data_IF_773731220865
#
_entry.id   IF_773731220865
#
_cell.length_a   1.000
_cell.length_b   1.000
_cell.length_c   1.000
_cell.angle_alpha   90.00
_cell.angle_beta   90.00
_cell.angle_gamma   90.00
#
_symmetry.space_group_name_H-M   'P 1'
#
loop_
_entity.id
_entity.type
_entity.pdbx_description
1 polymer ?
#
# COMPACT_ATOMS: atom_id res chain seq x y z
N UNK A 1 28.64 13.50 -27.51
CA UNK A 1 29.31 13.41 -26.42
C UNK A 1 28.12 12.71 -25.09
N UNK A 2 26.87 13.68 -25.47
CA UNK A 2 26.17 13.49 -24.10
C UNK A 2 25.38 12.51 -24.17
N UNK A 3 24.72 11.64 -25.57
CA UNK A 3 24.34 10.19 -25.63
C UNK A 3 25.29 9.55 -25.80
N UNK A 4 26.88 9.72 -25.39
CA UNK A 4 27.61 8.12 -24.76
C UNK A 4 27.34 8.10 -23.81
N UNK A 5 27.29 9.06 -22.52
CA UNK A 5 26.76 9.50 -20.99
C UNK A 5 25.61 8.59 -20.61
N UNK A 6 24.97 8.68 -21.18
CA UNK A 6 23.66 8.49 -21.51
C UNK A 6 23.30 6.88 -21.17
N UNK A 7 24.24 6.29 -22.39
CA UNK A 7 24.39 5.07 -22.83
C UNK A 7 25.17 4.39 -21.65
N UNK A 8 25.82 4.85 -20.57
CA UNK A 8 26.93 4.20 -19.92
C UNK A 8 28.31 4.11 -20.61
N UNK A 9 28.66 4.19 -21.24
CA UNK A 9 29.54 4.25 -22.31
C UNK A 9 31.06 5.43 -22.30
N UNK A 10 30.58 6.36 -21.70
CA UNK A 10 31.29 7.80 -21.46
C UNK A 10 30.91 7.74 -19.98
N UNK A 11 32.16 7.78 -18.90
CA UNK A 11 31.26 8.19 -17.16
C UNK A 11 31.17 9.87 -17.15
N UNK A 12 30.11 9.90 -16.86
CA UNK A 12 29.70 11.12 -16.66
C UNK A 12 30.73 11.89 -15.56
N UNK A 13 31.57 12.09 -15.28
CA UNK A 13 31.65 12.94 -14.13
C UNK A 13 33.50 13.34 -14.18
N UNK A 14 33.54 14.51 -13.35
CA UNK A 14 34.25 16.06 -13.30
C UNK A 14 35.43 15.64 -12.45
N UNK A 15 36.02 14.50 -12.62
CA UNK A 15 37.16 13.96 -11.99
C UNK A 15 38.26 13.73 -12.77
N UNK A 16 39.25 13.64 -12.27
CA UNK A 16 40.55 12.95 -13.43
C UNK A 16 40.58 11.47 -13.60
N UNK A 17 41.00 11.75 -14.92
CA UNK A 17 40.80 10.21 -15.58
C UNK A 17 41.53 9.38 -14.30
N UNK A 18 42.49 9.50 -13.68
CA UNK A 18 43.18 8.78 -13.06
C UNK A 18 41.97 8.23 -11.80
N UNK A 19 40.98 8.83 -11.65
CA UNK A 19 40.59 8.95 -10.05
C UNK A 19 39.23 7.83 -10.13
N UNK A 20 38.74 8.16 -11.76
CA UNK A 20 37.34 7.43 -11.65
C UNK A 20 36.80 6.10 -11.32
N UNK A 21 38.18 5.36 -11.07
CA UNK A 21 38.12 3.82 -11.16
C UNK A 21 37.94 4.10 -9.65
N UNK A 22 38.74 4.56 -8.77
CA UNK A 22 38.66 4.92 -7.20
C UNK A 22 36.87 5.35 -6.94
N UNK A 23 36.19 6.32 -7.37
CA UNK A 23 34.87 6.96 -7.41
C UNK A 23 34.15 6.12 -7.68
N UNK A 24 34.10 5.28 -8.51
CA UNK A 24 33.13 4.27 -8.74
C UNK A 24 33.16 2.44 -8.16
N UNK A 25 34.48 2.60 -7.63
CA UNK A 25 34.50 1.57 -6.54
C UNK A 25 33.79 1.80 -4.97
N UNK A 26 34.47 3.31 -5.35
CA UNK A 26 33.97 4.32 -3.46
C UNK A 26 32.45 4.48 -3.12
N UNK A 27 31.89 4.61 -4.29
CA UNK A 27 30.12 4.69 -5.06
C UNK A 27 29.44 3.31 -4.82
N UNK A 28 30.30 1.73 -5.50
CA UNK A 28 29.39 0.36 -4.97
C UNK A 28 29.91 0.16 -4.00
N UNK A 29 31.11 0.81 -3.12
CA UNK A 29 31.02 0.57 -1.85
C UNK A 29 29.94 1.12 -0.96
N UNK A 30 30.03 2.13 -0.89
CA UNK A 30 28.72 3.28 -0.53
C UNK A 30 27.22 2.43 -0.74
N UNK A 31 26.88 1.80 -2.18
CA UNK A 31 25.71 1.35 -2.67
C UNK A 31 25.62 -0.42 -1.20
N UNK A 32 26.73 -1.15 -1.59
CA UNK A 32 26.76 -2.47 -1.17
C UNK A 32 26.52 -2.32 0.60
N UNK A 33 27.13 -1.04 1.13
CA UNK A 33 26.92 -1.05 2.64
C UNK A 33 24.98 -0.73 3.14
N UNK A 34 24.81 0.47 2.33
CA UNK A 34 23.61 0.44 2.40
C UNK A 34 22.50 -0.52 1.75
N UNK A 35 22.88 -1.35 0.95
CA UNK A 35 21.94 -2.54 0.62
C UNK A 35 21.52 -3.28 2.07
N UNK A 36 23.27 -3.51 2.62
CA UNK A 36 23.49 -4.34 4.27
C UNK A 36 22.30 -3.82 4.94
N UNK A 37 22.57 -2.37 5.32
CA UNK A 37 21.78 -1.72 6.44
C UNK A 37 20.56 -2.26 5.95
N UNK A 38 19.91 -2.06 5.15
CA UNK A 38 18.68 -2.26 4.43
C UNK A 38 17.82 -3.45 4.60
N UNK A 39 18.77 -4.37 4.53
CA UNK A 39 18.49 -5.90 4.40
C UNK A 39 18.41 -6.63 5.62
N UNK A 40 19.51 -5.58 6.79
CA UNK A 40 19.25 -6.03 8.34
C UNK A 40 17.70 -5.34 9.21
N UNK A 41 17.49 -4.47 8.30
CA UNK A 41 15.87 -3.50 9.04
C UNK A 41 14.96 -4.23 8.05
N UNK A 42 14.75 -5.17 7.30
CA UNK A 42 13.98 -5.62 5.95
C UNK A 42 12.71 -6.33 7.05
N UNK A 43 11.70 -5.63 7.38
CA UNK A 43 10.59 -5.93 7.53
C UNK A 43 10.07 -7.44 7.17
N UNK A 44 9.32 -8.13 7.96
CA UNK A 44 8.51 -9.33 7.46
C UNK A 44 7.40 -8.94 6.52
N UNK A 45 6.81 -10.22 6.20
CA UNK A 45 5.62 -10.05 5.17
C UNK A 45 4.29 -9.59 6.21
N UNK A 46 4.03 -10.12 7.01
CA UNK A 46 2.79 -9.90 8.04
C UNK A 46 2.91 -8.26 8.70
N UNK A 47 4.23 -7.90 8.79
CA UNK A 47 4.57 -6.48 9.44
C UNK A 47 3.55 -5.07 8.13
N UNK A 48 4.17 -5.92 6.64
CA UNK A 48 3.94 -4.96 5.39
C UNK A 48 2.44 -5.36 5.43
N UNK A 49 1.54 -6.50 5.72
CA UNK A 49 -0.05 -6.76 5.98
C UNK A 49 -0.82 -5.95 6.84
N UNK A 50 0.16 -6.01 7.96
CA UNK A 50 -0.61 -4.98 9.57
C UNK A 50 -0.87 -3.82 9.02
N UNK A 51 0.17 -3.30 8.22
CA UNK A 51 0.32 -1.75 7.41
C UNK A 51 -0.78 -1.80 6.47
N UNK A 52 -0.58 -2.36 6.09
CA UNK A 52 -1.79 -2.67 4.82
C UNK A 52 -1.16 -1.99 3.24
N UNK A 53 -0.12 -2.33 3.72
CA UNK A 53 1.14 -1.90 2.35
C UNK A 53 0.58 -3.70 1.25
N UNK A 54 1.13 -4.53 1.91
CA UNK A 54 0.45 -5.65 0.75
C UNK A 54 -0.87 -6.01 1.31
N UNK A 55 -1.58 -6.35 0.37
CA UNK A 55 -2.83 -7.46 0.66
C UNK A 55 -2.90 -8.44 1.58
N UNK A 56 -3.28 -8.77 2.80
CA UNK A 56 -3.51 -10.17 3.50
C UNK A 56 -3.91 -11.44 2.47
N UNK A 57 -3.76 -11.71 1.45
CA UNK A 57 -4.10 -12.85 -0.10
C UNK A 57 -2.77 -13.74 0.15
N UNK A 58 -3.22 -15.01 -0.33
CA UNK A 58 -2.34 -15.92 -1.03
C UNK A 58 -2.45 -16.12 -2.17
N UNK A 59 -3.29 -15.12 -3.13
CA UNK A 59 -3.13 -15.20 -4.49
C UNK A 59 -2.02 -14.45 -5.23
N UNK A 60 -1.71 -15.28 -6.12
CA UNK A 60 -0.63 -14.93 -6.86
C UNK A 60 -0.10 -13.53 -7.03
N UNK A 61 0.88 -12.97 -7.43
CA UNK A 61 1.12 -11.40 -7.33
C UNK A 61 -0.18 -10.89 -8.60
N UNK A 62 0.42 -11.80 -9.71
CA UNK A 62 -0.72 -11.27 -11.09
C UNK A 62 -2.43 -11.10 -11.16
N UNK A 63 -2.34 -11.77 -9.83
CA UNK A 63 -3.99 -11.55 -9.56
C UNK A 63 -4.45 -10.68 -8.37
N UNK A 64 -3.75 -10.22 -7.47
CA UNK A 64 -4.23 -9.72 -6.62
C UNK A 64 -4.93 -8.41 -6.93
N UNK A 65 -4.67 -7.73 -7.96
CA UNK A 65 -5.70 -6.60 -8.19
C UNK A 65 -6.61 -6.98 -8.70
N UNK A 66 -7.13 -7.95 -9.64
CA UNK A 66 -8.34 -8.53 -9.75
C UNK A 66 -9.32 -8.96 -8.67
N UNK A 67 -8.51 -9.51 -7.09
CA UNK A 67 -8.99 -10.03 -6.18
C UNK A 67 -9.82 -9.24 -5.78
N UNK A 68 -8.97 -7.96 -5.35
CA UNK A 68 -9.11 -6.57 -4.49
C UNK A 68 -10.40 -6.20 -5.12
N UNK A 69 -10.47 -5.88 -6.56
CA UNK A 69 -11.16 -5.09 -6.78
C UNK A 69 -12.62 -5.72 -7.11
N UNK A 70 -12.69 -7.24 -7.21
CA UNK A 70 -14.02 -8.24 -7.36
C UNK A 70 -14.45 -8.19 -6.02
N UNK A 71 -13.48 -8.36 -4.69
CA UNK A 71 -13.57 -8.12 -3.24
C UNK A 71 -14.59 -6.76 -2.63
N UNK A 72 -14.16 -5.89 -3.56
CA UNK A 72 -14.84 -4.57 -3.32
C UNK A 72 -16.36 -4.30 -4.05
N UNK A 73 -16.16 -5.09 -5.03
CA UNK A 73 -17.58 -4.84 -5.43
C UNK A 73 -18.66 -5.63 -4.92
N UNK A 74 -18.11 -7.10 -4.69
CA UNK A 74 -19.14 -7.90 -3.59
C UNK A 74 -19.16 -7.01 -2.28
N UNK A 75 -18.34 -6.45 -1.55
CA UNK A 75 -18.60 -6.02 -0.35
C UNK A 75 -19.82 -4.67 -0.61
N UNK A 76 -19.85 -4.05 -1.93
CA UNK A 76 -20.16 -2.80 -2.08
C UNK A 76 -21.83 -3.38 -2.15
N UNK A 77 -21.78 -4.31 -3.41
CA UNK A 77 -23.83 -5.28 -3.55
C UNK A 77 -24.03 -5.54 -1.81
N UNK A 78 -23.39 -6.34 -1.00
CA UNK A 78 -23.65 -6.71 -0.20
C UNK A 78 -24.29 -5.30 1.10
N UNK A 79 -23.23 -4.33 0.81
CA UNK A 79 -23.79 -3.43 1.86
C UNK A 79 -24.95 -2.84 0.87
N UNK A 80 -25.55 -2.56 0.17
CA UNK A 80 -26.31 -1.99 -0.33
C UNK A 80 -27.54 -2.56 -0.15
N UNK A 81 -27.56 -4.09 -0.10
CA UNK A 81 -28.64 -4.69 0.33
C UNK A 81 -28.78 -4.79 1.52
N UNK A 82 -27.99 -4.48 2.42
CA UNK A 82 -27.67 -4.62 3.74
C UNK A 82 -28.87 -2.91 4.32
N UNK A 83 -28.46 -2.13 3.68
CA UNK A 83 -28.70 -0.61 3.46
C UNK A 83 -30.41 -0.43 2.94
N UNK A 84 -30.42 -1.20 1.80
CA UNK A 84 -32.12 -1.22 1.62
C UNK A 84 -33.18 -1.64 2.06
N UNK A 85 -32.72 -2.81 3.49
CA UNK A 85 -33.55 -3.38 4.27
C UNK A 85 -33.02 -2.81 5.37
N UNK A 86 -32.12 -1.72 5.66
CA UNK A 86 -32.63 -1.15 7.29
C UNK A 86 -33.63 -0.93 7.85
N UNK A 87 -33.80 -1.64 9.15
CA UNK A 87 -34.91 -1.27 9.50
C UNK A 87 -34.78 0.13 9.89
N UNK A 88 -36.68 0.88 10.49
CA UNK A 88 -36.82 2.06 10.71
C UNK A 88 -36.56 2.09 12.07
N UNK A 89 -36.48 3.47 12.46
CA UNK A 89 -36.60 3.59 13.87
C UNK A 89 -37.11 2.98 14.86
N UNK A 90 -38.89 3.06 14.29
CA UNK A 90 -39.70 3.24 15.42
C UNK A 90 -39.52 1.22 15.32
N UNK A 91 -39.46 0.59 14.56
CA UNK A 91 -39.07 -0.98 14.57
C UNK A 91 -37.56 -1.27 15.65
N UNK A 92 -37.62 -0.29 15.75
CA UNK A 92 -36.02 -1.20 16.86
C UNK A 92 -36.55 -0.24 18.63
N UNK A 93 -37.31 0.82 18.40
CA UNK A 93 -37.69 1.49 19.73
C UNK A 93 -39.02 0.08 19.78
N UNK A 94 -40.03 -0.56 19.22
CA UNK A 94 -40.45 -1.62 19.30
C UNK A 94 -40.03 -2.83 20.12
N UNK A 95 -38.59 -2.98 19.50
CA UNK A 95 -37.99 -4.23 19.95
C UNK A 95 -37.13 -3.88 20.98
N UNK A 96 -36.92 -2.48 21.75
CA UNK A 96 -36.64 -2.44 23.13
C UNK A 96 -34.93 -1.93 22.76
N UNK A 97 -34.58 -1.54 21.83
CA UNK A 97 -33.18 -1.22 21.22
C UNK A 97 -32.83 -0.07 21.13
N UNK A 98 -33.76 1.14 20.72
CA UNK A 98 -33.81 2.50 21.17
C UNK A 98 -35.03 3.35 22.04
N UNK A 99 -34.82 4.17 22.75
CA UNK A 99 -35.79 4.93 23.66
C UNK A 99 -36.30 5.78 22.08
N UNK A 100 -37.64 6.13 23.06
CA UNK A 100 -38.47 7.47 22.28
C UNK A 100 -37.95 8.98 21.80
N UNK A 101 -37.36 8.92 22.92
CA UNK A 101 -36.20 9.92 22.71
C UNK A 101 -34.68 10.19 22.14
N UNK A 102 -34.52 8.72 22.28
CA UNK A 102 -33.08 8.76 20.54
C UNK A 102 -34.18 8.34 19.26
N UNK A 103 -34.60 8.81 19.01
CA UNK A 103 -35.42 8.81 17.61
C UNK A 103 -34.40 9.25 16.57
N UNK A 104 -33.73 9.32 15.71
CA UNK A 104 -32.71 10.23 14.66
C UNK A 104 -33.94 10.98 13.87
N UNK A 105 -35.10 10.22 13.62
CA UNK A 105 -35.67 11.26 13.21
C UNK A 105 -36.67 12.18 13.64
N UNK A 106 -36.78 12.52 15.21
CA UNK A 106 -37.10 13.24 15.57
C UNK A 106 -36.04 14.27 17.09
N UNK A 107 -35.35 15.47 16.51
CA UNK A 107 -34.25 15.95 17.06
C UNK A 107 -34.68 16.61 18.12
N UNK A 108 -34.46 16.67 19.17
CA UNK A 108 -34.56 17.15 20.61
C UNK A 108 -34.25 18.60 19.88
#
# INVERSE_FOLDING_TARGET
MQDLKNRHILLDTNVAPALQSARQELDRQRATDSLKKNLEKRPEKDELVERNILPATSAAPALQAHARELEKHMLADNLEHKIQNRPQPEELISQGILSEDENPRSPV
#
